data_IF_197148733354
#
_entry.id   IF_197148733354
#
_cell.length_a   1.000
_cell.length_b   1.000
_cell.length_c   1.000
_cell.angle_alpha   90.00
_cell.angle_beta   90.00
_cell.angle_gamma   90.00
#
_symmetry.space_group_name_H-M   'P 1'
#
loop_
_entity.id
_entity.type
_entity.pdbx_description
1 polymer ?
#
# COMPACT_ATOMS: atom_id res chain seq x y z
N UNK A 1 23.44 -9.10 10.48
CA UNK A 1 21.68 -9.16 10.00
C UNK A 1 22.10 -10.38 9.45
N UNK A 2 20.59 -11.50 9.75
CA UNK A 2 20.20 -12.41 8.90
C UNK A 2 20.15 -12.41 8.05
N UNK A 3 20.48 -13.44 6.47
CA UNK A 3 19.66 -12.91 5.10
C UNK A 3 17.96 -13.69 4.99
N UNK A 4 17.68 -14.09 6.43
CA UNK A 4 16.44 -14.53 6.47
C UNK A 4 15.66 -13.63 7.14
N UNK A 5 15.85 -12.58 7.43
CA UNK A 5 15.57 -11.45 8.19
C UNK A 5 16.09 -9.97 8.11
N UNK A 6 15.19 -9.08 7.72
CA UNK A 6 15.66 -7.42 7.60
C UNK A 6 14.88 -6.14 7.71
N UNK A 7 15.29 -5.45 8.82
CA UNK A 7 14.22 -4.39 9.00
C UNK A 7 14.86 -3.51 8.36
N UNK A 8 13.83 -3.05 7.62
CA UNK A 8 13.83 -2.24 6.08
C UNK A 8 13.84 -0.68 6.54
N UNK A 9 12.87 -0.44 7.67
CA UNK A 9 12.56 0.94 8.29
C UNK A 9 11.77 0.98 10.01
N UNK A 10 12.25 1.78 10.63
CA UNK A 10 11.58 1.73 11.86
C UNK A 10 10.85 2.78 11.87
N UNK A 11 9.66 3.59 12.39
CA UNK A 11 9.22 4.88 12.66
C UNK A 11 8.03 4.76 13.88
N UNK A 12 8.49 5.82 14.59
CA UNK A 12 7.53 6.46 15.74
C UNK A 12 6.30 6.96 15.21
N UNK A 13 4.69 6.88 15.20
CA UNK A 13 4.09 7.51 14.73
C UNK A 13 2.56 7.66 15.92
N UNK A 14 1.48 8.45 15.49
CA UNK A 14 0.69 8.52 16.78
C UNK A 14 -0.36 7.02 16.56
N UNK A 15 0.00 6.23 16.02
CA UNK A 15 -0.66 4.81 16.36
C UNK A 15 0.27 4.07 17.16
N UNK A 16 1.64 3.98 17.32
CA UNK A 16 2.88 3.38 17.72
C UNK A 16 4.17 3.59 17.18
N UNK A 17 4.36 1.98 17.26
CA UNK A 17 5.88 2.01 17.08
C UNK A 17 5.76 1.19 15.34
N UNK A 18 6.25 1.63 14.42
CA UNK A 18 5.54 0.75 12.92
C UNK A 18 7.06 0.25 12.32
N UNK A 19 7.28 -0.93 12.02
CA UNK A 19 8.10 -1.43 11.60
C UNK A 19 7.76 -2.07 10.21
N UNK A 20 8.60 -1.84 9.06
CA UNK A 20 8.82 -2.46 7.76
C UNK A 20 9.85 -3.21 7.76
N UNK A 21 9.56 -4.68 7.45
CA UNK A 21 10.50 -5.30 7.54
C UNK A 21 10.38 -6.82 6.59
N UNK A 22 11.74 -7.33 6.08
CA UNK A 22 11.62 -8.18 4.60
C UNK A 22 11.55 -9.62 5.46
N UNK A 23 11.38 -10.93 5.76
CA UNK A 23 11.27 -11.89 5.73
C UNK A 23 10.97 -13.69 4.95
N UNK A 24 12.15 -14.12 4.85
CA UNK A 24 12.62 -15.05 3.77
C UNK A 24 11.33 -16.00 4.73
N UNK A 25 10.44 -16.98 3.36
CA UNK A 25 9.81 -18.28 4.15
C UNK A 25 10.50 -19.07 3.40
N UNK A 26 11.22 -19.75 4.51
CA UNK A 26 11.89 -21.04 3.77
C UNK A 26 11.43 -22.10 2.95
N UNK A 27 10.28 -23.01 3.63
CA UNK A 27 9.49 -23.52 3.02
C UNK A 27 8.92 -23.04 1.54
N UNK A 28 8.93 -21.94 1.23
CA UNK A 28 8.22 -21.41 0.13
C UNK A 28 9.42 -20.92 -0.79
N UNK A 29 10.59 -20.70 -0.48
CA UNK A 29 11.75 -19.91 -0.77
C UNK A 29 11.39 -18.98 -1.57
N UNK A 30 10.85 -17.97 -0.33
CA UNK A 30 10.18 -16.58 -0.75
C UNK A 30 10.38 -15.80 0.33
N UNK A 31 10.65 -14.55 -0.36
CA UNK A 31 10.72 -12.91 0.59
C UNK A 31 9.44 -12.60 0.84
N UNK A 32 8.94 -12.27 2.02
CA UNK A 32 7.66 -11.67 2.26
C UNK A 32 8.06 -10.19 2.80
N UNK A 33 7.61 -8.87 2.62
CA UNK A 33 7.58 -7.99 3.19
C UNK A 33 6.30 -7.63 4.07
N UNK A 34 6.62 -7.28 5.05
CA UNK A 34 5.75 -7.16 6.41
C UNK A 34 5.55 -5.79 7.13
N UNK A 35 4.75 -5.34 7.67
CA UNK A 35 4.49 -4.54 8.09
C UNK A 35 4.04 -4.32 9.83
N UNK A 36 4.69 -4.03 10.79
CA UNK A 36 4.58 -4.53 12.26
C UNK A 36 4.12 -3.37 12.70
N UNK A 37 2.98 -3.01 13.72
CA UNK A 37 2.66 -1.70 14.21
C UNK A 37 2.46 -2.57 15.63
N UNK A 38 2.96 -1.83 16.54
CA UNK A 38 2.92 -2.29 18.20
C UNK A 38 3.25 -3.59 18.08
N UNK A 39 4.34 -4.58 17.57
CA UNK A 39 4.44 -5.77 17.48
C UNK A 39 3.65 -6.32 17.08
N UNK A 40 2.18 -5.80 16.80
CA UNK A 40 1.48 -6.62 16.30
C UNK A 40 1.53 -6.94 14.59
N UNK A 41 1.28 -7.83 13.83
CA UNK A 41 1.51 -8.11 12.55
C UNK A 41 0.21 -7.50 11.76
N UNK A 42 0.75 -6.12 10.96
CA UNK A 42 -1.00 -5.51 10.27
C UNK A 42 -1.46 -6.15 8.76
N UNK A 43 -0.03 -6.24 8.07
CA UNK A 43 -0.51 -6.74 6.75
C UNK A 43 0.71 -7.30 6.01
N UNK A 44 1.05 -7.87 5.05
CA UNK A 44 1.88 -8.28 3.69
C UNK A 44 1.79 -8.65 2.84
N UNK A 45 2.83 -8.74 1.76
CA UNK A 45 2.42 -9.22 0.41
C UNK A 45 2.38 -10.44 0.19
N UNK A 46 2.23 -11.22 1.21
CA UNK A 46 1.84 -12.71 0.95
C UNK A 46 0.72 -13.21 0.67
N UNK A 47 0.06 -12.19 0.76
CA UNK A 47 -1.67 -12.95 -0.04
C UNK A 47 -2.21 -11.54 -0.44
N UNK A 48 -2.35 -11.08 -1.10
CA UNK A 48 -3.17 -9.61 -1.81
C UNK A 48 -4.10 -9.81 -2.99
N UNK A 49 -4.90 -11.14 -2.73
CA UNK A 49 -6.04 -11.08 -3.00
C UNK A 49 -7.24 -10.53 -3.04
N UNK A 50 -7.70 -9.88 -1.34
CA UNK A 50 -8.46 -8.76 -0.80
C UNK A 50 -8.34 -8.02 -1.55
N UNK A 51 -6.99 -7.12 -1.23
CA UNK A 51 -6.77 -6.13 -1.88
C UNK A 51 -7.36 -5.58 -2.96
N UNK A 52 -6.56 -6.43 -4.19
CA UNK A 52 -7.26 -6.23 -5.67
C UNK A 52 -8.59 -6.60 -5.77
N UNK A 53 -9.03 -7.29 -4.90
CA UNK A 53 -10.69 -7.40 -5.14
C UNK A 53 -11.35 -6.22 -4.92
N UNK A 54 -10.77 -5.73 -3.80
CA UNK A 54 -10.99 -4.29 -3.33
C UNK A 54 -11.62 -3.60 -4.52
N UNK A 55 -10.62 -3.54 -5.00
CA UNK A 55 -10.42 -2.88 -6.32
C UNK A 55 -11.37 -2.59 -7.89
N UNK A 56 -11.40 -4.30 -7.70
CA UNK A 56 -11.78 -4.94 -9.33
C UNK A 56 -12.87 -4.82 -8.94
N UNK A 57 -13.65 -5.73 -7.99
CA UNK A 57 -14.89 -5.54 -7.65
C UNK A 57 -16.10 -4.45 -8.24
N UNK A 58 -15.49 -3.16 -7.24
CA UNK A 58 -16.20 -2.36 -7.54
C UNK A 58 -16.07 -1.84 -9.09
N UNK A 59 -14.67 -1.77 -9.59
CA UNK A 59 -14.63 -1.04 -10.58
C UNK A 59 -15.68 -1.48 -11.84
N UNK A 60 -15.56 -3.19 -12.02
CA UNK A 60 -16.61 -3.81 -12.71
C UNK A 60 -17.79 -3.84 -12.69
N UNK A 61 -18.33 -2.75 -11.54
CA UNK A 61 -19.74 -2.46 -11.71
C UNK A 61 -20.03 -1.23 -11.96
N UNK A 62 -18.49 -0.21 -12.06
CA UNK A 62 -19.04 1.42 -11.92
C UNK A 62 -19.13 1.52 -13.69
N UNK A 63 -20.07 2.12 -14.03
CA UNK A 63 -20.52 2.90 -15.07
C UNK A 63 -20.10 3.77 -15.88
N UNK A 64 -19.08 4.53 -14.97
CA UNK A 64 -18.52 5.89 -15.35
C UNK A 64 -17.47 5.74 -16.61
N UNK A 65 -17.75 6.62 -17.45
CA UNK A 65 -16.34 6.50 -18.31
C UNK A 65 -15.23 7.28 -18.25
N UNK A 66 -14.65 7.87 -16.91
CA UNK A 66 -13.27 8.54 -16.53
C UNK A 66 -13.52 8.88 -15.33
N UNK A 67 -14.18 7.72 -14.35
CA UNK A 67 -13.91 8.22 -12.59
C UNK A 67 -13.00 8.65 -12.27
N UNK A 68 -13.07 9.59 -11.39
CA UNK A 68 -12.03 9.45 -10.18
C UNK A 68 -12.22 8.95 -8.74
N UNK A 69 -11.44 8.28 -8.50
CA UNK A 69 -11.35 7.40 -7.63
C UNK A 69 -10.91 7.81 -6.19
N UNK A 70 -11.25 7.56 -5.37
CA UNK A 70 -10.66 8.18 -3.57
C UNK A 70 -10.56 6.23 -2.85
N UNK A 71 -9.55 5.88 -2.42
CA UNK A 71 -9.39 5.22 -1.71
C UNK A 71 -8.49 5.49 -0.33
N UNK A 72 -9.39 4.87 1.24
CA UNK A 72 -8.79 4.77 2.33
C UNK A 72 -7.94 4.15 2.32
N UNK A 73 -6.40 4.26 2.90
CA UNK A 73 -5.90 2.84 3.18
C UNK A 73 -4.74 3.03 2.03
N UNK A 74 -3.50 3.44 2.41
CA UNK A 74 -2.37 3.07 1.67
C UNK A 74 -1.74 1.74 1.51
N UNK A 75 -1.48 1.33 2.68
CA UNK A 75 -0.45 -0.15 2.75
C UNK A 75 0.52 -0.37 1.77
N UNK A 76 0.79 -1.63 1.47
CA UNK A 76 2.01 -1.70 0.74
C UNK A 76 1.28 -1.54 -0.93
N UNK A 77 -0.06 -0.93 -1.25
CA UNK A 77 -0.57 -0.26 -2.20
C UNK A 77 -0.99 -0.97 -3.24
N UNK A 78 -1.34 -2.43 -2.79
CA UNK A 78 -2.14 -3.35 -3.95
C UNK A 78 -3.30 -3.22 -4.55
N UNK A 79 -4.11 -2.36 -3.69
CA UNK A 79 -5.55 -1.87 -3.58
C UNK A 79 -5.24 -0.80 -4.97
N UNK A 80 -4.62 0.27 -4.60
CA UNK A 80 -4.58 1.57 -5.59
C UNK A 80 -3.97 0.74 -6.73
N UNK A 81 -2.88 0.31 -6.80
CA UNK A 81 -2.11 -0.41 -8.12
C UNK A 81 -3.18 -0.90 -8.74
N UNK A 82 -4.06 -2.09 -8.03
CA UNK A 82 -4.90 -2.46 -9.10
C UNK A 82 -6.48 -1.33 -9.68
N UNK A 83 -6.63 -0.31 -8.38
CA UNK A 83 -7.21 0.98 -9.21
C UNK A 83 -6.75 1.25 -10.34
N UNK A 84 -5.28 1.34 -10.58
CA UNK A 84 -4.58 2.27 -11.58
C UNK A 84 -4.35 1.48 -12.80
N UNK A 85 -4.66 0.01 -12.79
CA UNK A 85 -5.00 -1.12 -13.89
C UNK A 85 -5.82 -0.96 -14.52
N UNK A 86 -6.88 0.01 -14.30
CA UNK A 86 -8.09 0.31 -15.31
C UNK A 86 -7.52 1.33 -16.23
N UNK A 87 -7.34 1.35 -17.04
CA UNK A 87 -7.01 2.50 -17.72
C UNK A 87 -7.83 3.85 -17.77
N UNK A 88 -9.15 3.56 -17.75
CA UNK A 88 -10.43 4.38 -17.99
C UNK A 88 -10.41 5.81 -16.72
N UNK A 89 -9.55 4.85 -15.69
CA UNK A 89 -9.76 5.70 -14.46
C UNK A 89 -8.99 7.54 -14.67
N UNK A 90 -9.65 8.18 -14.66
CA UNK A 90 -8.86 9.55 -14.52
C UNK A 90 -7.71 10.38 -13.33
N UNK A 91 -8.31 9.80 -12.50
CA UNK A 91 -7.42 10.28 -11.13
C UNK A 91 -7.41 9.32 -10.05
N UNK A 92 -6.81 9.48 -9.06
CA UNK A 92 -6.73 8.38 -8.25
C UNK A 92 -6.29 9.11 -6.78
N UNK A 93 -6.53 8.89 -6.35
CA UNK A 93 -6.71 10.14 -4.29
C UNK A 93 -6.35 8.50 -3.30
N UNK A 94 -5.34 8.22 -2.90
CA UNK A 94 -5.29 7.81 -1.59
C UNK A 94 -4.64 8.33 -0.45
N UNK A 95 -5.41 8.33 0.59
CA UNK A 95 -5.30 8.78 1.93
C UNK A 95 -4.96 7.99 3.04
N UNK A 96 -3.65 8.29 3.22
CA UNK A 96 -2.98 7.09 4.57
C UNK A 96 -2.91 8.35 5.74
N UNK A 97 -3.03 7.45 6.82
CA UNK A 97 -2.88 8.57 8.26
C UNK A 97 -1.41 8.21 8.14
N UNK A 98 -0.47 7.15 7.90
CA UNK A 98 0.97 6.75 8.33
C UNK A 98 1.81 7.38 7.34
N UNK A 99 2.46 8.40 8.06
CA UNK A 99 3.52 9.50 7.08
C UNK A 99 4.27 8.15 6.18
N UNK A 100 4.74 7.70 7.61
CA UNK A 100 6.36 6.74 6.93
C UNK A 100 5.57 5.37 5.65
N UNK A 101 4.23 5.11 5.61
CA UNK A 101 3.91 4.40 4.66
C UNK A 101 3.66 5.13 3.16
N UNK A 102 3.50 6.90 3.07
CA UNK A 102 3.84 7.22 2.00
C UNK A 102 5.06 7.53 1.64
N UNK A 103 6.01 7.59 2.54
CA UNK A 103 7.41 7.83 2.15
C UNK A 103 7.91 6.75 1.52
N UNK A 104 7.75 5.20 1.98
CA UNK A 104 8.07 4.08 1.58
C UNK A 104 7.33 4.18 -0.48
N UNK A 105 7.07 4.64 -0.86
CA UNK A 105 5.91 4.04 -1.51
C UNK A 105 6.94 5.40 -2.66
N UNK A 106 7.41 6.90 -2.03
CA UNK A 106 8.15 7.59 -2.69
C UNK A 106 9.63 7.22 -2.86
N UNK A 107 10.16 6.83 -1.68
CA UNK A 107 11.87 5.66 -1.75
C UNK A 107 11.79 4.83 -2.60
N UNK A 108 10.55 4.25 -3.17
CA UNK A 108 10.83 2.65 -3.72
C UNK A 108 11.41 1.55 -2.77
N UNK A 109 10.97 1.71 -1.31
CA UNK A 109 11.50 0.38 -0.57
C UNK A 109 10.46 -0.59 -0.35
N UNK A 110 9.58 -0.70 -1.23
CA UNK A 110 8.64 -1.24 -1.07
C UNK A 110 8.31 -2.43 -2.30
N UNK A 111 7.50 -3.42 -2.24
CA UNK A 111 7.47 -4.68 -3.45
C UNK A 111 7.01 -3.77 -4.99
N UNK A 112 6.07 -2.78 -4.58
CA UNK A 112 5.68 -1.70 -5.95
C UNK A 112 6.72 -0.79 -6.27
N UNK A 113 7.90 -0.73 -5.46
CA UNK A 113 8.76 0.54 -6.14
C UNK A 113 8.31 1.61 -5.75
N UNK A 114 7.96 2.48 -6.72
CA UNK A 114 7.70 3.90 -7.03
C UNK A 114 6.75 4.09 -8.24
N UNK A 115 6.13 2.48 -8.34
CA UNK A 115 4.84 2.72 -9.03
C UNK A 115 3.58 3.45 -8.85
N UNK A 116 3.43 3.87 -8.04
CA UNK A 116 2.07 4.70 -7.29
C UNK A 116 2.45 6.24 -7.44
N UNK A 117 3.64 6.64 -6.70
CA UNK A 117 4.38 7.91 -7.24
C UNK A 117 4.79 8.52 -8.06
N UNK A 118 4.82 7.27 -9.03
CA UNK A 118 5.09 7.61 -10.69
C UNK A 118 4.08 7.70 -11.53
N UNK A 119 2.69 7.26 -11.03
CA UNK A 119 1.74 7.61 -12.04
C UNK A 119 1.18 9.34 -11.74
N UNK A 120 1.11 9.61 -12.86
CA UNK A 120 0.75 10.49 -12.95
C UNK A 120 -0.99 11.33 -12.70
N UNK A 121 -1.40 10.05 -12.62
CA UNK A 121 -2.98 10.05 -12.10
C UNK A 121 -3.29 9.56 -10.29
N UNK A 122 -2.04 9.33 -9.98
CA UNK A 122 -2.28 9.16 -8.85
C UNK A 122 -1.52 9.77 -7.74
N UNK A 123 -2.55 10.98 -6.84
CA UNK A 123 -1.78 11.24 -5.60
C UNK A 123 -1.78 10.21 -4.43
N UNK A 124 -0.61 10.49 -3.41
CA UNK A 124 -0.86 10.18 -1.90
C UNK A 124 -1.22 11.60 -0.92
N UNK A 125 -1.70 10.96 -0.25
CA UNK A 125 -1.78 12.39 1.10
C UNK A 125 -2.29 11.65 2.56
N UNK A 126 -1.17 12.66 2.71
CA UNK A 126 -1.20 11.94 4.52
C UNK A 126 -2.66 12.80 5.44
N UNK A 127 -3.34 12.20 5.98
CA UNK A 127 -4.55 12.16 6.47
C UNK A 127 -5.45 11.36 7.28
N UNK A 128 -6.39 11.57 8.06
CA UNK A 128 -7.43 11.07 8.21
C UNK A 128 -8.43 10.83 7.18
N UNK A 129 -8.71 9.26 6.37
CA UNK A 129 -10.26 9.26 5.42
C UNK A 129 -11.06 9.51 6.22
N UNK A 130 -11.57 9.55 7.04
CA UNK A 130 -12.61 9.83 8.03
C UNK A 130 -13.01 11.42 7.73
N UNK A 131 -11.97 12.11 8.13
CA UNK A 131 -11.99 12.99 8.05
C UNK A 131 -12.36 14.41 6.58
N UNK A 132 -11.26 13.71 5.96
CA UNK A 132 -11.34 14.18 4.88
C UNK A 132 -12.18 13.88 3.60
N UNK A 133 -12.95 12.69 3.71
CA UNK A 133 -13.52 12.15 2.87
C UNK A 133 -15.22 12.73 2.51
#
# INVERSE_FOLDING_TARGET
MSHFFEELDYSKTPLGELVLRRRRILKLDRDVVEVILNDEHLMSDYFTVSEVALANIPMALLAADAPDILVGGLGLGYTADAVLGHDHVRSLTVIEYLAPVIRWHHQGVLPLGTTLSDDPRCTLVEGDFFALA
#
